data_IF_440403376577
#
_entry.id   IF_440403376577
#
_cell.length_a   1.000
_cell.length_b   1.000
_cell.length_c   1.000
_cell.angle_alpha   90.00
_cell.angle_beta   90.00
_cell.angle_gamma   90.00
#
_symmetry.space_group_name_H-M   'P 1'
#
loop_
_entity.id
_entity.type
_entity.pdbx_description
1 polymer ?
#
# COMPACT_ATOMS: atom_id res chain seq x y z
N UNK A 1 -17.49 31.49 -39.68
CA UNK A 1 -16.73 33.14 -39.31
C UNK A 1 -15.60 32.90 -38.35
N UNK A 2 -14.65 33.55 -39.01
CA UNK A 2 -13.04 33.70 -38.50
C UNK A 2 -13.27 34.27 -37.58
N UNK A 3 -12.11 33.90 -36.59
CA UNK A 3 -11.83 35.05 -35.11
C UNK A 3 -11.93 36.17 -35.15
N UNK A 4 -11.61 36.84 -35.80
CA UNK A 4 -11.13 38.25 -36.09
C UNK A 4 -12.83 38.73 -36.08
N UNK A 5 -13.41 38.02 -37.01
CA UNK A 5 -14.93 38.85 -37.49
C UNK A 5 -15.46 38.23 -36.13
N UNK A 6 -15.35 37.38 -35.52
CA UNK A 6 -16.35 37.05 -33.63
C UNK A 6 -15.66 38.32 -33.06
N UNK A 7 -14.39 38.32 -32.53
CA UNK A 7 -13.91 39.70 -31.96
C UNK A 7 -15.08 40.65 -32.55
N UNK A 8 -14.77 41.11 -33.64
CA UNK A 8 -15.38 42.51 -34.10
C UNK A 8 -17.01 42.65 -33.57
N UNK A 9 -17.72 41.76 -33.78
CA UNK A 9 -19.15 41.33 -33.56
C UNK A 9 -19.56 41.51 -31.99
N UNK A 10 -18.57 40.87 -30.95
CA UNK A 10 -18.57 40.85 -29.72
C UNK A 10 -18.09 42.33 -28.83
N UNK A 11 -17.20 43.02 -29.78
CA UNK A 11 -17.11 44.45 -29.23
C UNK A 11 -18.26 44.88 -29.88
N UNK A 12 -18.67 45.06 -30.69
CA UNK A 12 -20.23 45.94 -31.25
C UNK A 12 -21.24 45.72 -30.21
N UNK A 13 -21.64 44.22 -30.55
CA UNK A 13 -22.80 43.73 -29.01
C UNK A 13 -22.22 44.32 -27.88
N UNK A 14 -21.32 44.56 -27.31
CA UNK A 14 -20.98 44.99 -25.72
C UNK A 14 -20.79 46.66 -26.11
N UNK A 15 -20.95 47.45 -27.28
CA UNK A 15 -21.06 48.90 -27.95
C UNK A 15 -19.60 49.19 -27.39
N UNK A 16 -18.51 48.47 -27.12
CA UNK A 16 -17.15 49.40 -26.93
C UNK A 16 -16.85 49.79 -28.48
N UNK A 17 -15.99 50.99 -28.09
CA UNK A 17 -15.13 51.66 -29.66
C UNK A 17 -13.81 50.90 -29.13
N UNK A 18 -13.49 50.49 -30.54
CA UNK A 18 -11.56 50.17 -30.93
C UNK A 18 -10.64 50.76 -29.57
N UNK A 19 -10.90 51.64 -29.77
CA UNK A 19 -10.32 52.15 -28.56
C UNK A 19 -10.38 51.98 -27.33
N UNK A 20 -11.59 51.79 -26.77
CA UNK A 20 -11.88 51.45 -25.67
C UNK A 20 -11.22 49.85 -25.23
N UNK A 21 -11.87 49.15 -26.17
CA UNK A 21 -10.76 47.52 -26.11
C UNK A 21 -9.50 47.19 -26.53
N UNK A 22 -9.05 48.44 -27.29
CA UNK A 22 -7.16 48.74 -26.67
C UNK A 22 -6.89 49.06 -25.55
N UNK A 23 -7.10 50.05 -25.08
CA UNK A 23 -7.07 50.40 -23.71
C UNK A 23 -7.08 49.25 -22.64
N UNK A 24 -8.29 48.57 -22.74
CA UNK A 24 -8.84 47.60 -21.78
C UNK A 24 -7.73 46.20 -22.28
N UNK A 25 -7.41 45.87 -23.51
CA UNK A 25 -6.48 44.37 -23.62
C UNK A 25 -5.12 44.69 -24.13
N UNK A 26 -4.94 45.99 -23.73
CA UNK A 26 -3.63 46.78 -23.18
C UNK A 26 -2.34 46.30 -25.09
N UNK A 27 -3.52 45.73 -26.55
CA UNK A 27 -3.13 45.46 -27.59
C UNK A 27 -3.77 47.07 -28.10
N UNK A 28 -1.92 47.76 -29.29
CA UNK A 28 -2.23 48.88 -29.64
C UNK A 28 -3.50 48.58 -30.53
N UNK A 29 -3.84 49.63 -30.78
CA UNK A 29 -5.13 49.92 -31.57
C UNK A 29 -5.10 49.88 -33.21
N UNK A 30 -3.40 50.08 -33.58
CA UNK A 30 -3.14 49.42 -35.02
C UNK A 30 -3.33 48.20 -35.47
N UNK A 31 -2.46 47.08 -34.36
CA UNK A 31 -3.07 45.45 -34.38
C UNK A 31 -3.93 45.28 -34.67
N UNK A 32 -5.29 45.96 -33.69
CA UNK A 32 -6.20 45.16 -33.43
C UNK A 32 -6.87 45.68 -35.26
N UNK A 33 -6.91 46.67 -35.67
CA UNK A 33 -7.04 47.25 -37.52
C UNK A 33 -6.50 46.48 -38.37
N UNK A 34 -5.43 46.21 -37.85
CA UNK A 34 -4.58 45.11 -39.24
C UNK A 34 -5.91 43.36 -39.40
N UNK A 35 -5.99 43.24 -38.07
CA UNK A 35 -6.91 42.32 -37.93
C UNK A 35 -7.98 42.14 -38.92
N UNK A 36 -8.41 43.45 -39.09
CA UNK A 36 -10.21 43.57 -39.86
C UNK A 36 -9.37 43.69 -41.51
N UNK A 37 -9.02 44.25 -41.77
CA UNK A 37 -7.90 45.00 -42.67
C UNK A 37 -6.98 44.12 -43.49
N UNK A 38 -6.52 43.09 -43.03
CA UNK A 38 -5.54 41.86 -43.69
C UNK A 38 -6.03 40.92 -43.53
N UNK A 39 -7.31 40.73 -42.37
CA UNK A 39 -8.02 39.23 -42.04
C UNK A 39 -7.53 37.97 -41.69
N UNK A 40 -6.49 38.77 -40.79
CA UNK A 40 -5.63 37.69 -40.19
C UNK A 40 -6.30 37.79 -38.41
N UNK A 41 -6.07 36.68 -37.78
CA UNK A 41 -6.50 36.22 -36.54
C UNK A 41 -5.40 36.96 -35.77
N UNK A 42 -6.13 37.36 -34.13
CA UNK A 42 -5.08 37.47 -33.58
C UNK A 42 -3.92 36.16 -32.94
N UNK A 43 -2.99 36.56 -32.79
CA UNK A 43 -2.29 34.88 -31.95
C UNK A 43 -2.56 34.60 -30.70
N UNK A 44 -2.16 33.35 -30.80
CA UNK A 44 -2.74 32.57 -29.48
C UNK A 44 -2.34 33.43 -28.25
N UNK A 45 -1.68 34.27 -28.13
CA UNK A 45 -1.08 34.91 -26.93
C UNK A 45 -1.83 35.60 -26.59
N UNK A 46 -2.62 36.47 -27.32
CA UNK A 46 -3.54 37.51 -27.38
C UNK A 46 -4.94 36.71 -27.21
N UNK A 47 -5.44 35.74 -27.10
CA UNK A 47 -6.89 35.27 -27.22
C UNK A 47 -8.00 35.39 -25.58
N UNK A 48 -6.78 35.12 -24.53
CA UNK A 48 -6.93 34.68 -23.51
C UNK A 48 -7.19 36.24 -22.76
N UNK A 49 -6.53 37.25 -23.20
CA UNK A 49 -6.87 38.56 -22.67
C UNK A 49 -8.32 39.50 -23.29
N UNK A 50 -8.31 39.12 -24.79
CA UNK A 50 -10.11 39.33 -25.41
C UNK A 50 -10.85 38.75 -25.17
N UNK A 51 -10.50 37.18 -24.68
CA UNK A 51 -11.61 36.33 -24.31
C UNK A 51 -12.22 37.33 -22.56
N UNK A 52 -10.85 37.41 -21.79
CA UNK A 52 -11.77 37.67 -20.56
C UNK A 52 -12.14 39.81 -20.80
N UNK A 53 -11.35 40.25 -21.63
CA UNK A 53 -12.03 41.90 -21.90
C UNK A 53 -13.31 41.54 -22.50
N UNK A 54 -13.69 40.73 -23.34
CA UNK A 54 -14.92 40.77 -23.97
C UNK A 54 -15.71 39.42 -22.98
N UNK A 55 -15.33 39.10 -21.78
CA UNK A 55 -16.43 38.68 -21.15
C UNK A 55 -17.27 37.00 -21.39
N UNK A 56 -16.08 36.43 -22.28
CA UNK A 56 -16.35 35.27 -23.20
C UNK A 56 -15.18 34.05 -23.19
N UNK A 57 -15.90 32.88 -23.22
CA UNK A 57 -14.90 31.59 -23.15
C UNK A 57 -13.89 31.55 -24.45
N UNK A 58 -12.64 31.57 -24.38
CA UNK A 58 -11.95 31.59 -25.66
C UNK A 58 -12.57 30.58 -26.59
N UNK A 59 -12.87 29.56 -26.23
CA UNK A 59 -13.72 28.40 -26.82
C UNK A 59 -14.75 28.84 -27.68
N UNK A 60 -15.67 30.19 -27.19
CA UNK A 60 -16.44 30.83 -27.94
C UNK A 60 -15.78 31.89 -28.80
N UNK A 61 -15.08 32.60 -28.31
CA UNK A 61 -13.72 33.30 -29.63
C UNK A 61 -13.51 32.13 -30.83
N UNK A 62 -12.96 31.16 -30.50
CA UNK A 62 -12.93 30.24 -31.55
C UNK A 62 -14.03 29.52 -32.43
N UNK A 63 -15.10 29.73 -32.02
CA UNK A 63 -16.05 29.44 -32.97
C UNK A 63 -16.24 27.45 -32.21
N UNK A 64 -16.16 27.52 -31.00
CA UNK A 64 -16.55 26.06 -30.32
C UNK A 64 -17.75 26.66 -29.90
N UNK A 65 -18.69 25.43 -30.09
CA UNK A 65 -19.98 25.96 -29.53
C UNK A 65 -19.98 25.49 -27.53
N UNK A 66 -20.29 26.64 -26.98
CA UNK A 66 -20.34 26.87 -25.96
C UNK A 66 -21.47 25.91 -24.92
N UNK A 67 -20.95 24.17 -24.46
CA UNK A 67 -21.85 23.51 -23.84
C UNK A 67 -22.67 24.29 -23.13
N UNK A 68 -24.07 24.00 -23.38
CA UNK A 68 -24.94 24.66 -22.46
C UNK A 68 -24.49 23.74 -20.88
N UNK A 69 -24.48 24.95 -19.63
CA UNK A 69 -24.60 24.68 -18.53
C UNK A 69 -25.88 23.49 -18.22
N UNK A 70 -25.67 22.89 -18.73
CA UNK A 70 -27.11 22.27 -17.89
C UNK A 70 -26.64 20.57 -17.42
N UNK A 71 -25.54 20.45 -16.90
CA UNK A 71 -24.44 19.42 -16.53
C UNK A 71 -24.81 18.77 -15.16
N UNK A 72 -26.03 19.45 -14.53
CA UNK A 72 -26.85 19.36 -13.25
C UNK A 72 -27.52 18.22 -13.25
N UNK A 73 -27.82 17.79 -14.08
CA UNK A 73 -28.63 16.37 -13.97
C UNK A 73 -27.92 15.21 -14.23
N UNK A 74 -26.47 15.19 -14.18
CA UNK A 74 -25.40 14.11 -15.00
C UNK A 74 -24.39 14.03 -13.78
N UNK A 75 -24.24 15.32 -12.43
CA UNK A 75 -23.56 15.18 -11.66
C UNK A 75 -24.02 14.95 -10.35
N UNK A 76 -23.02 13.03 -10.08
CA UNK A 76 -23.65 12.82 -8.85
C UNK A 76 -23.33 13.25 -7.40
N UNK A 77 -24.10 12.80 -6.46
CA UNK A 77 -23.90 14.08 -5.02
C UNK A 77 -22.27 13.94 -4.93
N UNK A 78 -21.42 13.05 -5.38
CA UNK A 78 -20.30 12.33 -5.00
C UNK A 78 -19.32 13.99 -5.43
N UNK A 79 -19.78 14.08 -6.87
CA UNK A 79 -19.02 14.89 -7.87
C UNK A 79 -19.32 15.95 -7.15
N UNK A 80 -20.64 16.51 -6.69
CA UNK A 80 -20.49 17.74 -6.36
C UNK A 80 -20.24 18.06 -5.06
N UNK A 81 -19.97 17.35 -4.34
CA UNK A 81 -19.52 17.45 -2.69
C UNK A 81 -17.90 17.67 -3.11
N UNK A 82 -17.15 16.98 -3.87
CA UNK A 82 -15.64 16.91 -4.48
C UNK A 82 -15.89 18.62 -5.28
N UNK A 83 -16.29 18.99 -6.14
CA UNK A 83 -16.41 20.29 -6.57
C UNK A 83 -16.53 21.26 -5.73
N UNK A 84 -17.04 21.13 -4.79
CA UNK A 84 -17.17 21.81 -3.62
C UNK A 84 -16.32 22.07 -2.60
N UNK A 85 -15.96 21.24 -2.02
CA UNK A 85 -14.35 21.08 -1.58
C UNK A 85 -13.55 21.65 -2.26
N UNK A 86 -12.97 21.22 -3.43
CA UNK A 86 -11.79 21.70 -4.65
C UNK A 86 -12.22 23.15 -4.23
N UNK A 87 -13.10 23.59 -4.45
CA UNK A 87 -13.61 25.31 -4.51
C UNK A 87 -13.02 26.09 -3.30
N UNK A 88 -13.40 25.60 -2.36
CA UNK A 88 -13.29 25.91 -0.70
C UNK A 88 -11.77 25.60 -0.47
N UNK A 89 -10.58 24.79 -1.02
CA UNK A 89 -9.45 25.15 -0.85
C UNK A 89 -8.57 26.04 -1.30
N UNK A 90 -7.16 26.38 -0.81
CA UNK A 90 -5.82 27.32 -0.85
C UNK A 90 -5.69 26.56 -2.28
N UNK A 91 -4.96 27.39 -2.97
CA UNK A 91 -4.18 26.55 -4.21
C UNK A 91 -3.25 26.09 -4.00
N UNK A 92 -2.78 25.38 -2.81
CA UNK A 92 -1.12 24.90 -2.87
C UNK A 92 -2.26 23.40 -2.22
N UNK A 93 -3.10 23.26 -1.41
CA UNK A 93 -4.02 22.08 -1.31
C UNK A 93 -4.59 21.64 -2.58
N UNK A 94 -5.09 22.30 -3.46
CA UNK A 94 -6.16 22.24 -4.95
C UNK A 94 -5.29 21.82 -5.72
N UNK A 95 -3.47 22.22 -5.73
CA UNK A 95 -2.79 21.54 -6.55
C UNK A 95 -2.08 20.23 -5.85
N UNK A 96 -2.02 19.61 -4.57
CA UNK A 96 -2.19 18.29 -4.39
C UNK A 96 -3.38 17.45 -4.56
N UNK A 97 -3.92 18.25 -4.59
CA UNK A 97 -5.52 17.05 -4.66
C UNK A 97 -5.45 16.98 -5.92
N UNK A 98 -4.97 17.97 -7.26
CA UNK A 98 -5.00 17.18 -8.70
C UNK A 98 -3.88 16.48 -8.77
N UNK A 99 -3.07 16.34 -8.00
CA UNK A 99 -1.40 15.58 -8.10
C UNK A 99 -1.77 14.07 -7.30
N UNK A 100 -2.77 14.20 -6.51
CA UNK A 100 -3.17 12.75 -5.75
C UNK A 100 -4.01 12.19 -7.38
N UNK A 101 -5.27 13.16 -7.65
CA UNK A 101 -6.58 12.37 -8.68
C UNK A 101 -5.63 11.98 -10.08
N UNK A 102 -4.04 12.94 -10.44
CA UNK A 102 -3.41 12.46 -11.82
C UNK A 102 -2.67 11.11 -10.97
N UNK A 103 -2.07 10.51 -9.92
CA UNK A 103 -1.80 9.55 -9.61
C UNK A 103 -2.55 8.61 -9.58
N UNK A 104 -3.56 8.77 -9.21
CA UNK A 104 -4.78 8.47 -9.42
C UNK A 104 -5.65 7.41 -10.82
N UNK A 105 -5.16 8.83 -11.88
CA UNK A 105 -5.61 8.05 -12.91
C UNK A 105 -4.19 7.38 -13.51
N UNK A 106 -3.43 7.39 -13.47
CA UNK A 106 -1.93 6.30 -14.00
C UNK A 106 -2.22 5.52 -13.00
N UNK A 107 -2.97 5.10 -11.85
CA UNK A 107 -2.76 3.80 -11.36
C UNK A 107 -3.99 3.23 -11.92
N UNK A 108 -5.45 3.48 -12.47
CA UNK A 108 -6.49 3.38 -12.72
C UNK A 108 -6.32 2.85 -14.76
N UNK A 109 -6.75 1.91 -14.86
CA UNK A 109 -6.61 0.88 -16.60
C UNK A 109 -7.65 2.32 -16.91
N UNK A 110 -7.04 3.20 -18.25
CA UNK A 110 -7.99 3.79 -19.20
C UNK A 110 -8.71 3.08 -20.11
N UNK A 111 -9.83 2.76 -19.98
CA UNK A 111 -10.30 2.98 -21.50
C UNK A 111 -10.45 4.18 -22.45
N UNK A 112 -10.23 4.17 -23.74
CA UNK A 112 -9.78 5.24 -24.25
C UNK A 112 -10.73 6.51 -24.37
N UNK A 113 -10.20 7.78 -24.07
CA UNK A 113 -9.94 8.87 -25.02
C UNK A 113 -9.03 9.79 -24.62
N UNK A 114 -8.28 10.19 -25.56
CA UNK A 114 -7.01 11.01 -25.50
C UNK A 114 -7.36 12.41 -25.31
N UNK A 115 -6.23 12.86 -24.12
CA UNK A 115 -5.50 14.29 -24.10
C UNK A 115 -4.17 13.85 -23.89
N UNK A 116 -3.85 14.57 -24.83
CA UNK A 116 -2.33 14.78 -25.15
C UNK A 116 -1.63 15.82 -24.35
N UNK A 117 -0.36 15.89 -23.49
CA UNK A 117 0.35 16.91 -24.00
C UNK A 117 1.93 17.13 -23.89
N UNK A 118 2.41 17.33 -25.24
CA UNK A 118 3.73 17.06 -25.35
C UNK A 118 5.01 17.60 -24.27
N UNK A 119 5.62 17.07 -24.06
CA UNK A 119 6.97 17.81 -24.05
C UNK A 119 8.31 16.65 -23.19
N UNK A 120 9.00 15.71 -23.88
CA UNK A 120 9.89 15.48 -24.44
C UNK A 120 11.14 15.31 -23.29
N UNK A 121 11.17 13.72 -23.10
CA UNK A 121 12.04 13.16 -22.56
C UNK A 121 12.09 11.66 -22.41
N UNK A 122 12.34 11.07 -23.21
CA UNK A 122 12.14 9.37 -23.53
C UNK A 122 13.15 8.43 -22.37
N UNK A 123 11.65 7.88 -21.94
CA UNK A 123 12.38 7.15 -21.22
C UNK A 123 11.20 5.04 -21.47
N UNK A 124 11.86 4.51 -21.92
CA UNK A 124 10.40 3.64 -22.63
C UNK A 124 9.87 2.67 -22.09
N UNK A 125 8.06 2.57 -22.71
CA UNK A 125 7.47 1.78 -21.85
C UNK A 125 7.66 0.13 -21.84
N UNK A 126 7.47 -0.21 -20.55
CA UNK A 126 7.32 -1.50 -20.40
C UNK A 126 5.72 -1.41 -19.52
N UNK A 127 4.86 -2.26 -20.40
CA UNK A 127 3.85 -2.82 -20.08
C UNK A 127 3.92 -3.74 -18.93
N UNK A 128 3.03 -3.72 -17.55
CA UNK A 128 2.92 -5.03 -16.77
C UNK A 128 1.58 -5.10 -17.26
N UNK A 129 2.17 -6.39 -17.85
CA UNK A 129 0.86 -7.11 -18.12
C UNK A 129 0.15 -8.17 -16.95
N UNK A 130 -0.66 -9.34 -17.02
CA UNK A 130 -1.10 -10.58 -16.03
C UNK A 130 0.53 -11.23 -15.50
N UNK A 131 0.97 -11.83 -14.23
CA UNK A 131 2.05 -11.75 -13.92
C UNK A 131 2.59 -12.22 -14.69
N UNK A 132 4.56 -11.94 -15.76
CA UNK A 132 4.17 -12.31 -16.82
C UNK A 132 5.01 -13.67 -16.58
N UNK A 133 5.17 -14.54 -17.06
CA UNK A 133 5.93 -16.09 -16.53
C UNK A 133 7.02 -15.77 -16.44
N UNK A 134 7.76 -14.91 -17.43
CA UNK A 134 8.98 -14.16 -16.40
C UNK A 134 9.08 -14.18 -15.27
N UNK A 135 7.91 -13.04 -14.64
CA UNK A 135 7.80 -12.80 -13.37
C UNK A 135 7.58 -13.82 -12.25
N UNK A 136 6.70 -14.85 -12.30
CA UNK A 136 6.64 -15.63 -11.81
C UNK A 136 7.81 -16.54 -12.18
N UNK A 137 8.44 -17.27 -12.95
CA UNK A 137 9.36 -17.76 -12.54
C UNK A 137 10.45 -17.20 -12.21
N UNK A 138 11.14 -15.87 -12.12
CA UNK A 138 11.82 -15.52 -11.58
C UNK A 138 11.44 -15.84 -9.89
N UNK A 139 10.36 -15.44 -9.39
CA UNK A 139 9.64 -15.83 -7.66
C UNK A 139 9.91 -17.20 -7.69
N UNK A 140 9.57 -18.38 -8.38
CA UNK A 140 9.57 -19.21 -8.15
C UNK A 140 10.91 -19.82 -7.83
N UNK A 141 12.47 -19.50 -8.60
CA UNK A 141 13.46 -20.03 -9.33
C UNK A 141 13.64 -19.33 -7.68
N UNK A 142 14.01 -17.69 -6.96
CA UNK A 142 14.16 -17.21 -5.68
C UNK A 142 13.82 -18.37 -4.73
N UNK A 143 12.55 -18.49 -4.70
CA UNK A 143 12.06 -19.39 -3.74
C UNK A 143 12.31 -20.58 -3.56
N UNK A 144 12.41 -21.37 -4.77
CA UNK A 144 13.43 -23.00 -4.97
C UNK A 144 14.92 -22.68 -4.11
N UNK A 145 15.44 -21.14 -4.47
CA UNK A 145 16.42 -21.14 -3.74
C UNK A 145 17.07 -21.02 -2.48
N UNK A 146 16.05 -20.08 -1.85
CA UNK A 146 15.69 -19.88 -0.65
C UNK A 146 15.68 -21.10 0.20
N UNK A 147 14.51 -22.09 -0.23
CA UNK A 147 13.77 -23.27 1.00
C UNK A 147 15.35 -23.77 0.58
N UNK A 148 16.26 -24.14 -0.37
CA UNK A 148 16.84 -25.14 -0.69
C UNK A 148 18.48 -24.54 0.26
N UNK A 149 18.80 -23.52 0.15
CA UNK A 149 19.81 -23.02 0.96
C UNK A 149 19.22 -23.55 2.69
N UNK A 150 17.95 -22.68 2.75
CA UNK A 150 17.75 -23.29 4.44
C UNK A 150 17.81 -24.46 4.72
N UNK A 151 17.16 -25.54 4.12
CA UNK A 151 16.60 -27.11 3.99
C UNK A 151 18.34 -27.97 4.06
N UNK A 152 19.04 -27.26 3.57
CA UNK A 152 20.65 -27.82 3.77
C UNK A 152 21.49 -27.38 4.68
N UNK A 153 20.97 -26.26 5.43
CA UNK A 153 21.55 -25.56 6.32
C UNK A 153 22.68 -25.09 6.31
N UNK A 154 22.65 -24.62 4.82
CA UNK A 154 23.52 -23.46 4.43
C UNK A 154 22.94 -22.24 4.15
N UNK A 155 22.86 -21.80 5.48
CA UNK A 155 22.52 -20.31 6.27
C UNK A 155 23.31 -20.12 7.75
N UNK A 156 23.90 -18.59 7.33
CA UNK A 156 24.27 -18.33 8.85
C UNK A 156 23.49 -17.08 9.29
N UNK A 157 23.42 -16.86 10.07
CA UNK A 157 22.82 -15.27 10.76
C UNK A 157 23.84 -14.26 11.25
N UNK A 158 23.97 -12.81 10.64
CA UNK A 158 24.64 -11.49 10.49
C UNK A 158 23.71 -11.16 11.76
N UNK A 159 24.27 -10.86 12.70
CA UNK A 159 24.01 -10.27 13.86
C UNK A 159 24.65 -8.55 14.09
N UNK A 160 24.82 -8.33 13.11
CA UNK A 160 25.90 -6.94 12.83
C UNK A 160 24.99 -6.15 13.47
N UNK A 161 25.08 -5.21 14.03
CA UNK A 161 24.33 -4.07 14.40
C UNK A 161 24.18 -2.83 13.40
N UNK A 162 23.53 -2.16 12.49
CA UNK A 162 23.80 -1.10 11.72
C UNK A 162 23.66 0.06 12.52
N UNK A 163 24.12 1.24 12.46
CA UNK A 163 23.96 2.68 12.76
C UNK A 163 22.79 2.83 13.66
N UNK A 164 21.70 2.56 13.38
CA UNK A 164 20.32 2.98 13.54
C UNK A 164 19.93 1.69 14.68
N UNK A 165 20.49 0.82 14.91
CA UNK A 165 20.12 -0.84 15.78
C UNK A 165 19.01 -1.10 15.16
N UNK A 166 18.30 -0.49 13.94
CA UNK A 166 16.71 -1.34 13.84
C UNK A 166 16.74 -2.19 13.10
N UNK A 167 17.79 -2.79 12.75
CA UNK A 167 17.89 -4.30 12.37
C UNK A 167 17.70 -5.45 12.52
N UNK A 168 17.63 -5.32 14.27
CA UNK A 168 17.95 -6.78 14.85
C UNK A 168 16.68 -6.46 15.63
N UNK A 169 15.35 -5.21 15.39
CA UNK A 169 13.95 -5.50 16.05
C UNK A 169 13.29 -7.10 16.10
N UNK A 170 13.29 -7.51 14.88
CA UNK A 170 12.43 -8.80 14.67
C UNK A 170 12.89 -9.72 15.85
N UNK A 171 15.08 -9.68 15.55
CA UNK A 171 15.69 -10.66 16.35
C UNK A 171 15.17 -10.64 17.77
N UNK A 172 15.15 -9.05 18.43
CA UNK A 172 14.85 -9.08 19.87
C UNK A 172 13.25 -9.30 20.19
N UNK A 173 12.40 -9.45 19.03
CA UNK A 173 11.49 -10.02 19.74
C UNK A 173 11.29 -12.10 19.35
N UNK A 174 12.07 -12.20 18.67
CA UNK A 174 12.57 -14.20 18.98
C UNK A 174 13.32 -14.16 20.25
N UNK A 175 13.82 -13.37 20.60
CA UNK A 175 14.85 -13.66 21.84
C UNK A 175 13.51 -13.61 23.22
N UNK A 176 12.80 -12.13 23.25
CA UNK A 176 11.97 -12.45 24.19
C UNK A 176 10.90 -13.60 24.00
N UNK A 177 10.58 -14.02 23.33
CA UNK A 177 9.93 -15.34 22.97
C UNK A 177 10.86 -16.61 23.27
N UNK A 178 12.19 -16.85 23.71
CA UNK A 178 13.05 -18.01 24.05
C UNK A 178 13.34 -18.66 22.66
N UNK A 179 13.69 -18.25 21.30
CA UNK A 179 13.50 -18.91 20.32
C UNK A 179 14.67 -18.48 20.00
N UNK A 180 15.27 -20.28 19.10
CA UNK A 180 16.74 -19.92 18.46
C UNK A 180 16.44 -19.24 17.09
N UNK A 181 16.97 -18.19 16.71
CA UNK A 181 16.89 -16.88 16.01
C UNK A 181 17.31 -17.68 14.33
N UNK A 182 18.45 -18.65 14.47
CA UNK A 182 18.66 -19.01 13.29
C UNK A 182 17.65 -20.38 12.61
N UNK A 183 17.16 -21.23 13.92
CA UNK A 183 16.45 -22.18 13.68
C UNK A 183 15.13 -21.90 12.81
N UNK A 184 14.53 -20.66 13.74
CA UNK A 184 13.81 -19.99 13.24
C UNK A 184 13.37 -19.56 12.06
N UNK A 185 14.24 -18.90 11.37
CA UNK A 185 14.58 -18.09 10.46
C UNK A 185 14.86 -19.05 9.33
N UNK A 186 15.71 -20.38 9.32
CA UNK A 186 15.40 -21.33 8.56
C UNK A 186 14.63 -22.34 8.45
N UNK A 187 13.47 -22.05 9.33
CA UNK A 187 11.98 -22.64 9.35
C UNK A 187 11.20 -21.92 8.30
N UNK A 188 11.35 -20.39 8.26
CA UNK A 188 10.63 -19.75 8.19
C UNK A 188 10.79 -19.53 6.50
N UNK A 189 12.44 -20.02 6.29
CA UNK A 189 12.70 -19.47 4.50
C UNK A 189 12.39 -21.12 4.24
N UNK A 190 12.51 -21.90 4.60
CA UNK A 190 12.06 -23.19 4.14
C UNK A 190 10.40 -23.56 3.99
N UNK A 191 9.79 -22.74 3.96
CA UNK A 191 8.68 -22.84 3.97
C UNK A 191 7.62 -21.48 2.96
N UNK A 192 8.55 -20.20 2.55
CA UNK A 192 8.48 -19.25 2.01
C UNK A 192 7.66 -19.61 0.77
N UNK A 193 6.73 -19.47 0.15
CA UNK A 193 5.84 -19.68 -1.04
C UNK A 193 6.21 -18.21 -2.07
N UNK A 194 6.01 -19.01 -3.60
CA UNK A 194 6.38 -17.82 -4.51
C UNK A 194 5.53 -16.37 -4.57
N UNK A 195 4.22 -16.67 -3.98
CA UNK A 195 3.30 -15.66 -4.28
C UNK A 195 3.07 -14.53 -3.18
N UNK A 196 4.46 -15.03 -2.02
CA UNK A 196 4.60 -14.15 -1.12
C UNK A 196 5.67 -12.98 -1.47
N UNK A 197 6.16 -13.44 -2.14
CA UNK A 197 7.65 -12.53 -2.26
C UNK A 197 7.81 -11.50 -3.59
N UNK A 198 8.32 -10.52 -3.64
CA UNK A 198 9.13 -9.62 -4.75
C UNK A 198 10.59 -9.60 -4.40
N UNK A 199 11.25 -9.04 -5.18
CA UNK A 199 12.54 -8.89 -5.84
C UNK A 199 12.91 -8.19 -5.27
N UNK A 200 14.44 -7.47 -4.81
CA UNK A 200 14.71 -6.16 -4.81
C UNK A 200 15.92 -5.71 -5.52
N UNK A 201 16.09 -5.73 -6.67
CA UNK A 201 17.12 -6.10 -7.90
C UNK A 201 18.20 -4.79 -7.20
N UNK A 202 17.81 -3.87 -6.90
CA UNK A 202 18.24 -2.37 -6.37
C UNK A 202 19.19 -2.36 -5.06
N UNK A 203 19.27 -3.67 -4.04
CA UNK A 203 19.43 -3.86 -3.25
C UNK A 203 20.63 -5.14 -3.16
N UNK A 204 20.93 -5.83 -4.59
CA UNK A 204 21.81 -6.25 -4.63
C UNK A 204 23.48 -6.31 -5.36
N UNK A 205 23.94 -5.46 -4.29
CA UNK A 205 25.39 -4.60 -4.72
C UNK A 205 26.43 -5.42 -4.38
N UNK A 206 26.26 -6.68 -4.71
CA UNK A 206 27.28 -7.84 -5.05
C UNK A 206 27.00 -8.88 -5.54
N UNK A 207 27.79 -9.47 -5.98
CA UNK A 207 27.29 -10.62 -6.94
C UNK A 207 26.88 -12.14 -5.92
N UNK A 208 25.80 -12.61 -6.72
CA UNK A 208 24.92 -13.42 -5.71
C UNK A 208 24.82 -13.49 -4.71
N UNK A 209 24.49 -11.55 -4.02
CA UNK A 209 22.90 -11.45 -3.54
C UNK A 209 21.64 -11.93 -3.67
N UNK A 210 20.77 -11.82 -2.72
CA UNK A 210 19.48 -12.26 -3.46
C UNK A 210 18.64 -11.39 -1.97
N UNK A 211 18.29 -10.34 -2.64
CA UNK A 211 17.17 -9.25 -1.83
C UNK A 211 15.62 -9.34 -2.30
N UNK A 212 14.49 -9.75 -0.90
CA UNK A 212 13.49 -10.77 -1.28
C UNK A 212 12.92 -9.49 -0.06
N UNK A 213 11.39 -9.26 -0.71
CA UNK A 213 10.76 -9.07 0.06
C UNK A 213 9.17 -9.93 0.63
N UNK A 214 9.10 -10.14 1.41
CA UNK A 214 7.95 -10.71 2.37
C UNK A 214 6.52 -9.58 2.08
N UNK A 215 5.91 -9.49 1.23
CA UNK A 215 4.47 -8.35 1.12
C UNK A 215 3.18 -8.54 1.98
N UNK A 216 3.49 -9.86 2.52
CA UNK A 216 2.29 -10.49 3.25
C UNK A 216 1.72 -10.17 4.78
N UNK A 217 2.53 -9.17 4.93
CA UNK A 217 2.40 -7.86 5.81
C UNK A 217 2.03 -6.61 6.09
N UNK A 218 1.43 -6.40 7.25
CA UNK A 218 1.55 -4.52 7.39
C UNK A 218 2.25 -3.81 6.98
N UNK A 219 4.06 -4.46 7.07
CA UNK A 219 5.45 -3.91 6.54
C UNK A 219 6.09 -5.05 6.00
N UNK A 220 6.34 -4.77 5.11
CA UNK A 220 6.66 -6.29 4.30
C UNK A 220 8.61 -6.57 5.46
N UNK A 221 8.51 -7.67 5.12
CA UNK A 221 10.21 -8.50 6.07
C UNK A 221 10.86 -8.35 4.29
N UNK A 222 12.19 -7.57 5.04
CA UNK A 222 12.92 -7.71 4.42
C UNK A 222 13.96 -8.81 4.71
N UNK A 223 13.89 -9.64 3.35
CA UNK A 223 15.32 -11.08 3.68
C UNK A 223 16.46 -10.47 2.78
N UNK A 224 17.58 -10.54 2.84
CA UNK A 224 19.04 -10.47 2.26
C UNK A 224 19.71 -11.85 2.91
N UNK A 225 20.39 -12.38 1.67
CA UNK A 225 20.66 -13.86 2.00
C UNK A 225 22.55 -13.32 0.54
N UNK A 226 23.35 -13.58 1.49
CA UNK A 226 25.05 -13.74 0.48
C UNK A 226 24.47 -15.32 0.15
N UNK A 227 24.28 -15.57 -1.54
CA UNK A 227 24.32 -17.06 -1.34
C UNK A 227 25.89 -17.79 -2.68
N UNK A 228 26.81 -16.86 -1.90
CA UNK A 228 27.93 -17.19 -2.33
C UNK A 228 28.12 -18.46 -2.17
N UNK A 229 28.54 -19.35 -2.48
CA UNK A 229 28.68 -20.82 -2.88
C UNK A 229 30.23 -21.11 -1.03
N UNK A 230 29.59 -21.77 -0.56
CA UNK A 230 30.29 -22.31 0.49
C UNK A 230 30.19 -21.36 1.76
N UNK A 231 29.44 -19.80 1.86
CA UNK A 231 29.43 -19.39 2.80
C UNK A 231 28.53 -18.74 2.78
N UNK A 232 27.16 -19.36 2.70
CA UNK A 232 25.23 -18.80 2.46
C UNK A 232 25.10 -18.41 4.07
N UNK A 233 25.04 -17.21 3.88
CA UNK A 233 24.61 -16.00 5.08
C UNK A 233 23.61 -15.34 4.70
N UNK A 234 22.24 -15.77 5.57
CA UNK A 234 21.28 -14.63 6.19
C UNK A 234 21.64 -13.01 6.23
N UNK A 235 22.09 -11.68 5.64
CA UNK A 235 22.53 -10.60 6.04
C UNK A 235 21.63 -9.96 6.61
N UNK A 236 20.24 -10.18 6.44
CA UNK A 236 19.38 -9.61 6.74
C UNK A 236 17.85 -9.81 7.01
N UNK A 237 17.06 -9.87 8.40
CA UNK A 237 16.02 -10.11 8.73
C UNK A 237 15.23 -9.68 9.42
N UNK A 238 14.34 -7.90 8.75
CA UNK A 238 13.76 -6.94 9.65
C UNK A 238 12.45 -6.96 8.52
N UNK A 239 12.20 -5.99 9.68
CA UNK A 239 10.85 -5.39 8.39
C UNK A 239 11.10 -4.15 8.03
N UNK A 240 10.70 -3.68 6.74
CA UNK A 240 11.18 -3.33 5.48
C UNK A 240 11.25 -1.67 6.11
N UNK A 241 12.03 -0.48 6.31
CA UNK A 241 12.31 1.04 6.41
C UNK A 241 13.67 1.54 6.55
N UNK A 242 13.10 2.67 6.27
CA UNK A 242 13.93 3.79 6.04
C UNK A 242 14.17 4.55 7.55
N UNK A 243 15.00 4.57 8.29
CA UNK A 243 15.75 5.26 9.25
C UNK A 243 14.17 5.53 10.24
N UNK A 244 13.76 4.13 10.06
CA UNK A 244 12.68 3.65 11.10
C UNK A 244 11.20 4.13 10.69
N UNK A 245 10.93 4.70 9.21
CA UNK A 245 9.76 4.88 8.67
C UNK A 245 9.93 3.71 8.17
N UNK A 246 9.05 2.93 8.28
CA UNK A 246 8.63 1.71 7.16
C UNK A 246 7.48 2.01 6.27
N UNK A 247 7.36 1.44 5.00
CA UNK A 247 6.38 1.79 4.39
C UNK A 247 5.12 0.60 4.38
N UNK A 248 3.86 0.86 5.02
CA UNK A 248 2.73 0.18 5.04
C UNK A 248 2.59 -0.42 3.66
N UNK A 249 2.31 -1.58 3.66
CA UNK A 249 1.33 -2.57 1.85
C UNK A 249 0.23 -2.31 1.71
N UNK A 250 0.45 -1.59 0.34
CA UNK A 250 -1.20 -1.60 0.16
C UNK A 250 -2.43 -3.20 0.47
N UNK A 251 -3.45 -2.65 0.70
CA UNK A 251 -4.63 -4.19 1.04
C UNK A 251 -4.39 -4.68 -0.62
N UNK A 252 -4.16 -5.64 -0.59
CA UNK A 252 -4.64 -6.41 -2.22
C UNK A 252 -5.98 -7.39 -1.53
N UNK A 253 -6.40 -6.63 -2.73
CA UNK A 253 -8.11 -6.76 -2.80
C UNK A 253 -8.27 -7.77 -4.45
N UNK A 254 -7.43 -8.19 -5.18
CA UNK A 254 -7.52 -9.29 -6.09
C UNK A 254 -7.34 -10.44 -6.07
N UNK A 255 -8.78 -11.21 -6.38
CA UNK A 255 -8.22 -12.39 -6.11
C UNK A 255 -7.56 -13.08 -7.22
N UNK A 256 -6.81 -13.25 -7.44
CA UNK A 256 -5.81 -13.78 -8.34
C UNK A 256 -5.72 -15.26 -8.40
N UNK A 257 -4.90 -16.02 -9.04
CA UNK A 257 -4.47 -17.08 -9.11
C UNK A 257 -2.98 -17.24 -9.30
N UNK A 258 -2.97 -17.53 -7.40
CA UNK A 258 -1.18 -17.48 -7.42
C UNK A 258 -0.80 -18.65 -7.33
N UNK A 259 0.54 -19.03 -7.77
CA UNK A 259 1.11 -20.33 -7.91
C UNK A 259 1.72 -20.90 -6.21
N UNK A 260 1.91 -21.58 -6.15
CA UNK A 260 2.04 -22.45 -4.78
C UNK A 260 2.94 -23.94 -4.74
N UNK A 261 4.35 -23.97 -3.79
CA UNK A 261 4.12 -25.41 -3.93
C UNK A 261 3.54 -26.05 -2.75
N UNK A 262 2.93 -27.49 -2.86
CA UNK A 262 2.34 -28.00 -2.62
C UNK A 262 3.28 -28.68 -1.55
N UNK A 263 2.84 -28.98 0.01
CA UNK A 263 3.37 -29.45 0.94
C UNK A 263 3.23 -31.25 0.69
N UNK A 264 1.67 -31.51 0.51
CA UNK A 264 1.37 -32.60 0.18
C UNK A 264 -0.06 -32.39 -1.01
N UNK A 265 -0.07 -33.52 -1.45
CA UNK A 265 -1.68 -33.41 -2.17
C UNK A 265 -3.06 -34.52 -1.96
N UNK A 266 -3.48 -33.65 -1.29
CA UNK A 266 -5.13 -34.14 -0.81
C UNK A 266 -5.66 -35.41 -1.69
N UNK A 267 -6.53 -34.45 -1.97
CA UNK A 267 -7.31 -35.36 -3.23
C UNK A 267 -7.48 -34.75 -4.67
N UNK A 268 -7.62 -35.88 -5.33
CA UNK A 268 -7.61 -35.44 -7.31
C UNK A 268 -8.60 -35.83 -7.35
N UNK A 269 -9.76 -35.14 -8.30
CA UNK A 269 -10.83 -34.82 -9.25
C UNK A 269 -10.46 -35.45 -10.53
N UNK A 270 -10.91 -36.90 -10.75
CA UNK A 270 -10.44 -37.76 -11.74
C UNK A 270 -10.91 -37.40 -13.06
N UNK A 271 -9.80 -37.10 -13.77
CA UNK A 271 -10.24 -36.61 -14.91
C UNK A 271 -10.19 -35.10 -15.15
N UNK A 272 -10.03 -34.56 -14.40
CA UNK A 272 -9.53 -32.91 -14.40
C UNK A 272 -8.37 -32.69 -13.76
N UNK A 273 -8.14 -31.32 -13.63
CA UNK A 273 -6.72 -30.57 -13.05
C UNK A 273 -7.32 -30.00 -11.27
N UNK A 274 -8.39 -30.68 -10.95
CA UNK A 274 -8.57 -30.11 -9.72
C UNK A 274 -8.31 -30.76 -8.54
N UNK A 275 -8.00 -30.10 -7.73
CA UNK A 275 -6.77 -30.70 -6.74
C UNK A 275 -7.63 -29.95 -5.40
N UNK A 276 -7.15 -30.92 -4.25
CA UNK A 276 -7.39 -30.20 -3.04
C UNK A 276 -5.46 -30.90 -2.53
N UNK A 277 -4.48 -29.74 -2.20
CA UNK A 277 -3.57 -29.96 -1.53
C UNK A 277 -3.26 -28.78 -0.35
N UNK A 278 -3.12 -29.90 0.64
CA UNK A 278 -2.03 -29.21 2.29
C UNK A 278 -0.87 -28.51 2.11
N UNK A 279 -1.17 -27.07 2.85
CA UNK A 279 -0.26 -26.12 2.46
C UNK A 279 0.26 -25.99 3.92
N UNK A 280 1.46 -25.50 4.41
CA UNK A 280 2.15 -25.32 5.47
C UNK A 280 2.71 -23.71 5.58
N UNK A 281 1.82 -22.71 5.95
CA UNK A 281 2.38 -21.79 5.89
C UNK A 281 2.30 -21.07 7.40
N UNK A 282 3.94 -20.35 7.18
CA UNK A 282 4.46 -19.54 8.27
C UNK A 282 4.24 -18.18 8.44
N UNK A 283 3.72 -17.74 9.36
CA UNK A 283 3.39 -16.27 9.52
C UNK A 283 3.57 -15.82 10.99
N UNK A 284 4.35 -14.63 10.86
CA UNK A 284 5.01 -14.29 12.11
C UNK A 284 5.82 -15.68 12.89
N UNK A 285 5.66 -15.88 14.21
CA UNK A 285 5.91 -17.39 14.85
C UNK A 285 5.17 -18.61 15.01
N UNK A 286 3.87 -18.56 13.98
CA UNK A 286 2.95 -19.36 14.13
C UNK A 286 3.39 -19.86 12.51
N UNK A 287 2.60 -21.20 12.73
CA UNK A 287 2.87 -22.14 11.75
C UNK A 287 0.97 -22.54 11.46
N UNK A 288 0.81 -22.46 10.20
CA UNK A 288 -0.34 -22.56 10.03
C UNK A 288 -0.87 -23.91 8.76
N UNK A 289 -1.76 -24.85 8.66
CA UNK A 289 -1.61 -26.08 7.96
C UNK A 289 -3.30 -25.76 7.54
N UNK A 290 -3.16 -25.48 6.16
CA UNK A 290 -4.16 -25.61 5.39
C UNK A 290 -4.64 -26.12 4.50
N UNK A 291 -5.68 -26.62 3.96
CA UNK A 291 -6.28 -27.17 3.41
C UNK A 291 -7.03 -26.91 2.08
N UNK A 292 -6.25 -26.12 0.88
CA UNK A 292 -6.51 -25.31 -0.04
C UNK A 292 -7.48 -26.01 -1.76
N UNK A 293 -8.25 -25.78 -2.31
CA UNK A 293 -8.60 -26.20 -3.75
C UNK A 293 -7.34 -25.65 -4.62
N UNK A 294 -7.14 -26.27 -5.51
CA UNK A 294 -5.93 -25.97 -6.62
C UNK A 294 -6.21 -26.41 -7.67
N UNK A 295 -5.39 -26.08 -8.90
CA UNK A 295 -5.55 -26.66 -10.27
C UNK A 295 -3.82 -27.10 -10.45
N UNK A 296 -3.93 -28.12 -10.71
CA UNK A 296 -2.41 -28.37 -11.29
C UNK A 296 -1.87 -27.24 -12.58
N UNK A 297 -0.97 -26.47 -12.19
CA UNK A 297 0.40 -26.33 -13.28
C UNK A 297 1.36 -26.55 -13.86
N UNK A 298 2.21 -26.76 -13.07
CA UNK A 298 3.36 -28.02 -13.67
C UNK A 298 3.79 -29.15 -12.98
N UNK A 299 4.58 -29.70 -13.08
CA UNK A 299 5.12 -30.99 -12.12
C UNK A 299 5.48 -30.48 -10.72
N UNK A 300 5.48 -29.02 -10.05
CA UNK A 300 6.01 -28.76 -9.33
C UNK A 300 5.52 -27.89 -8.49
N UNK A 301 4.17 -27.14 -8.68
CA UNK A 301 2.73 -27.05 -7.80
C UNK A 301 1.97 -26.71 -8.66
N UNK A 302 1.14 -25.65 -8.10
CA UNK A 302 -0.48 -25.68 -8.53
C UNK A 302 -1.18 -24.48 -8.04
N UNK A 303 -1.86 -23.57 -8.98
CA UNK A 303 -2.50 -22.40 -8.81
C UNK A 303 -3.52 -22.38 -8.02
N UNK A 304 -3.81 -21.89 -7.08
CA UNK A 304 -4.79 -21.61 -5.77
C UNK A 304 -5.41 -19.94 -6.19
N UNK A 305 -6.16 -19.73 -5.59
CA UNK A 305 -6.91 -18.26 -5.46
C UNK A 305 -6.04 -17.79 -4.27
N UNK A 306 -5.84 -16.58 -3.92
CA UNK A 306 -5.23 -15.86 -3.03
C UNK A 306 -6.17 -15.71 -1.38
N UNK A 307 -6.62 -15.69 -2.29
CA UNK A 307 -8.25 -15.52 -1.20
C UNK A 307 -8.40 -16.30 -0.42
N UNK A 308 -8.57 -17.51 -1.17
CA UNK A 308 -8.75 -19.11 -0.12
C UNK A 308 -7.72 -19.26 1.09
N UNK A 309 -6.19 -18.17 0.77
CA UNK A 309 -4.98 -18.62 1.30
C UNK A 309 -5.78 -17.65 2.70
N UNK A 310 -6.20 -16.62 1.84
CA UNK A 310 -6.03 -14.78 2.78
C UNK A 310 -7.06 -15.40 4.05
N UNK A 311 -8.59 -15.32 3.65
CA UNK A 311 -9.34 -16.06 4.05
C UNK A 311 -9.03 -16.77 5.47
N UNK A 312 -8.70 -17.51 4.85
CA UNK A 312 -8.49 -19.32 5.92
C UNK A 312 -7.82 -18.65 7.18
N UNK A 313 -6.05 -17.76 6.40
CA UNK A 313 -5.63 -17.38 7.72
C UNK A 313 -5.88 -16.00 8.66
N UNK A 314 -7.27 -14.64 7.83
CA UNK A 314 -7.90 -14.40 8.41
C UNK A 314 -8.59 -14.55 9.06
N UNK A 315 -9.71 -15.64 9.27
CA UNK A 315 -10.55 -16.04 9.85
C UNK A 315 -10.00 -17.00 11.07
N UNK A 316 -8.80 -17.74 11.18
CA UNK A 316 -7.83 -17.97 12.60
C UNK A 316 -7.69 -17.06 13.47
N UNK A 317 -6.96 -15.48 12.38
CA UNK A 317 -6.90 -15.21 13.18
C UNK A 317 -8.04 -13.86 14.14
N UNK A 318 -8.95 -13.78 13.35
CA UNK A 318 -10.52 -13.02 13.94
C UNK A 318 -11.12 -13.73 14.64
N UNK A 319 -10.96 -14.73 14.48
CA UNK A 319 -11.31 -15.90 15.75
C UNK A 319 -10.82 -15.62 17.08
N UNK A 320 -9.26 -15.84 16.61
CA UNK A 320 -8.35 -15.54 18.12
C UNK A 320 -8.28 -14.17 18.78
N UNK A 321 -8.46 -12.84 17.98
CA UNK A 321 -9.17 -11.89 18.29
C UNK A 321 -10.16 -11.95 19.12
N UNK A 322 -11.46 -12.55 18.72
CA UNK A 322 -12.86 -12.21 19.28
C UNK A 322 -12.39 -13.32 20.83
N UNK A 323 -11.67 -14.38 20.69
CA UNK A 323 -11.36 -14.75 22.38
C UNK A 323 -10.45 -13.70 23.10
N UNK A 324 -9.61 -12.82 22.25
CA UNK A 324 -9.03 -11.91 23.67
C UNK A 324 -10.07 -10.64 24.10
N UNK A 325 -11.35 -10.92 23.51
CA UNK A 325 -12.19 -10.07 24.33
C UNK A 325 -13.03 -10.37 25.15
N UNK A 326 -13.33 -9.70 26.17
CA UNK A 326 -13.86 -10.07 27.07
C UNK A 326 -15.30 -10.44 27.14
N UNK A 327 -16.35 -11.03 28.03
CA UNK A 327 -17.75 -11.38 27.60
C UNK A 327 -18.53 -9.49 27.79
N UNK A 328 -18.07 -9.19 28.30
CA UNK A 328 -18.39 -7.60 28.95
C UNK A 328 -17.87 -6.43 27.72
N UNK A 329 -17.45 -6.94 26.71
CA UNK A 329 -16.67 -5.91 25.54
C UNK A 329 -17.87 -6.44 24.47
N UNK A 330 -18.64 -5.67 23.52
CA UNK A 330 -19.42 -5.60 22.46
C UNK A 330 -18.32 -5.76 21.11
N UNK A 331 -17.81 -7.26 21.15
CA UNK A 331 -17.21 -7.66 19.75
C UNK A 331 -17.54 -7.07 18.32
N UNK A 332 -19.02 -7.06 18.28
CA UNK A 332 -19.99 -6.75 17.10
C UNK A 332 -19.73 -5.55 16.50
N UNK A 333 -19.35 -4.45 17.55
CA UNK A 333 -18.74 -3.20 16.94
C UNK A 333 -17.01 -3.09 16.07
N UNK A 334 -16.37 -4.51 16.14
CA UNK A 334 -14.98 -4.56 15.62
C UNK A 334 -14.95 -4.70 14.41
N UNK A 335 -14.59 -3.77 13.84
CA UNK A 335 -13.89 -4.29 12.16
C UNK A 335 -12.66 -5.46 12.72
N UNK A 336 -13.27 -6.61 11.72
CA UNK A 336 -12.73 -7.21 11.29
C UNK A 336 -11.32 -7.39 10.39
N UNK A 337 -10.08 -8.17 10.80
CA UNK A 337 -8.76 -8.25 9.41
C UNK A 337 -9.65 -8.83 8.45
N UNK A 338 -9.47 -8.23 7.24
CA UNK A 338 -10.19 -8.49 6.08
C UNK A 338 -8.63 -8.79 5.16
N UNK A 339 -7.45 -8.80 5.42
CA UNK A 339 -6.63 -9.05 4.52
C UNK A 339 -5.05 -8.84 5.55
N UNK A 340 -4.35 -9.84 4.86
CA UNK A 340 -3.08 -10.04 6.11
C UNK A 340 -1.78 -8.95 6.07
N UNK A 341 -1.64 -7.93 5.10
CA UNK A 341 -1.72 -6.94 4.89
C UNK A 341 -2.10 -5.63 5.96
N UNK A 342 -3.08 -6.08 7.14
CA UNK A 342 -3.57 -5.31 8.00
C UNK A 342 -2.96 -5.87 9.36
N UNK A 343 -2.16 -6.87 9.30
CA UNK A 343 -1.71 -7.15 10.32
C UNK A 343 0.30 -7.45 10.22
N UNK A 344 0.40 -7.38 11.21
CA UNK A 344 2.11 -6.87 12.14
C UNK A 344 2.76 -8.49 11.89
N UNK A 345 4.06 -8.79 11.67
CA UNK A 345 5.09 -9.64 12.05
C UNK A 345 4.54 -10.34 13.40
N UNK A 346 4.70 -9.45 14.49
CA UNK A 346 4.24 -10.00 15.61
C UNK A 346 3.35 -10.49 15.90
N UNK A 347 2.12 -10.44 15.00
CA UNK A 347 0.37 -10.82 15.31
C UNK A 347 0.33 -12.01 15.22
N UNK A 348 0.84 -12.92 14.78
CA UNK A 348 0.86 -13.97 14.71
C UNK A 348 1.33 -14.92 15.45
N UNK A 349 0.72 -15.41 17.04
CA UNK A 349 1.42 -16.12 18.29
C UNK A 349 0.11 -16.02 19.13
N UNK A 350 0.46 -16.66 20.14
CA UNK A 350 -0.36 -16.91 21.79
C UNK A 350 0.12 -16.57 23.18
N UNK A 351 1.25 -15.70 22.40
CA UNK A 351 2.34 -15.10 23.67
C UNK A 351 1.61 -14.05 24.27
N UNK A 352 2.14 -13.64 25.26
CA UNK A 352 1.63 -12.23 25.89
C UNK A 352 2.44 -10.44 24.92
N UNK A 353 3.31 -10.81 23.85
CA UNK A 353 3.99 -9.99 22.76
C UNK A 353 2.59 -10.03 21.60
N UNK A 354 2.65 -10.87 21.39
CA UNK A 354 1.43 -11.49 20.02
C UNK A 354 0.39 -10.57 20.19
N UNK A 355 -0.41 -10.82 21.71
CA UNK A 355 -1.71 -11.03 21.86
C UNK A 355 -1.83 -9.07 21.61
N UNK A 356 -0.78 -8.86 22.24
CA UNK A 356 -0.71 -6.97 22.51
C UNK A 356 -0.39 -6.56 21.01
N UNK A 357 0.83 -7.36 20.27
CA UNK A 357 0.35 -6.85 18.94
C UNK A 357 -0.97 -6.80 18.24
N UNK A 358 -1.80 -7.91 18.08
CA UNK A 358 -2.91 -8.01 17.58
C UNK A 358 -3.35 -6.95 18.20
N UNK A 359 -3.56 -7.49 19.14
CA UNK A 359 -5.10 -5.85 19.79
C UNK A 359 -4.54 -4.26 19.27
N UNK A 360 -3.23 -4.02 19.27
CA UNK A 360 -2.24 -2.50 18.55
C UNK A 360 -3.02 -2.94 17.32
N UNK A 361 -2.83 -3.73 15.93
CA UNK A 361 -3.51 -3.82 15.16
C UNK A 361 -4.84 -3.68 14.69
N UNK A 362 -5.68 -4.30 15.15
CA UNK A 362 -7.03 -4.09 15.42
C UNK A 362 -7.62 -2.57 15.70
N UNK A 363 -6.87 -2.01 16.65
CA UNK A 363 -6.99 -0.95 17.28
C UNK A 363 -6.67 0.01 15.74
N UNK A 364 -5.60 -0.41 15.41
CA UNK A 364 -5.37 0.73 14.34
C UNK A 364 -6.33 0.58 13.48
N UNK A 365 -6.86 -0.49 12.80
CA UNK A 365 -7.95 -0.60 11.82
C UNK A 365 -8.90 -0.15 11.79
N UNK A 366 -9.23 0.89 12.87
CA UNK A 366 -11.16 0.54 13.16
C UNK A 366 -11.03 1.98 12.22
N UNK A 367 -12.26 2.21 12.07
CA UNK A 367 -12.57 3.40 11.40
C UNK A 367 -13.24 4.74 11.84
N UNK A 368 -14.37 4.07 12.69
CA UNK A 368 -15.34 4.69 13.53
C UNK A 368 -14.97 4.73 15.07
N UNK A 369 -15.51 5.94 15.85
CA UNK A 369 -15.20 6.16 17.13
C UNK A 369 -15.42 4.94 18.11
N UNK A 370 -16.26 4.26 17.65
CA UNK A 370 -16.91 2.99 18.62
C UNK A 370 -15.94 2.19 18.82
N UNK A 371 -15.38 1.72 17.78
CA UNK A 371 -14.88 0.49 17.04
C UNK A 371 -13.75 0.96 17.73
N UNK A 372 -13.08 1.98 17.75
CA UNK A 372 -11.41 2.57 18.59
C UNK A 372 -11.85 2.53 20.15
N UNK A 373 -13.28 2.57 19.96
CA UNK A 373 -12.93 2.94 21.87
C UNK A 373 -13.07 1.47 22.24
N UNK A 374 -14.00 0.93 22.14
CA UNK A 374 -13.99 -0.65 22.26
C UNK A 374 -12.60 -1.10 22.23
N UNK A 375 -11.79 -1.10 20.92
CA UNK A 375 -10.47 -2.17 20.93
C UNK A 375 -9.36 -1.56 21.67
N UNK A 376 -9.89 -0.18 22.27
CA UNK A 376 -8.64 0.66 22.98
C UNK A 376 -8.84 -0.06 24.46
N UNK A 377 -9.86 0.09 24.60
CA UNK A 377 -10.73 -0.85 26.09
C UNK A 377 -10.24 -2.30 26.13
N UNK A 378 -10.55 -3.07 25.24
CA UNK A 378 -10.15 -4.53 25.00
C UNK A 378 -8.67 -4.49 25.11
N UNK A 379 -7.52 -3.79 24.38
CA UNK A 379 -6.23 -3.57 24.71
C UNK A 379 -5.81 -3.31 26.31
N UNK A 380 -6.39 -2.68 26.98
CA UNK A 380 -6.52 -1.89 28.20
C UNK A 380 -6.57 -3.10 28.93
N UNK A 381 -7.98 -3.34 29.07
CA UNK A 381 -7.89 -4.90 29.78
C UNK A 381 -7.26 -5.94 29.68
N UNK A 382 -7.10 -6.46 28.54
CA UNK A 382 -5.95 -7.36 28.57
C UNK A 382 -4.60 -6.74 28.88
N UNK A 383 -3.64 -5.81 28.97
CA UNK A 383 -2.66 -5.38 29.36
C UNK A 383 -3.06 -5.46 31.39
N UNK A 384 -3.89 -5.26 31.47
CA UNK A 384 -4.33 -4.74 33.11
C UNK A 384 -4.50 -5.88 33.92
N UNK A 385 -4.72 -7.18 33.55
CA UNK A 385 -4.90 -8.76 33.58
C UNK A 385 -3.84 -9.48 33.52
N UNK A 386 -2.68 -9.10 32.49
CA UNK A 386 -1.21 -9.56 32.85
C UNK A 386 -0.92 -9.75 33.63
N UNK A 387 -0.50 -10.81 34.32
CA UNK A 387 0.61 -10.87 35.60
C UNK A 387 2.03 -11.46 35.25
N UNK A 388 3.05 -10.45 35.64
CA UNK A 388 4.17 -10.44 35.05
C UNK A 388 5.07 -9.96 36.09
N UNK A 389 6.07 -10.28 36.24
CA UNK A 389 7.46 -10.24 37.41
C UNK A 389 7.72 -8.84 36.77
N UNK A 390 8.02 -7.52 37.41
CA UNK A 390 8.55 -6.52 37.17
C UNK A 390 9.98 -6.64 36.55
N UNK A 391 10.47 -7.65 36.32
CA UNK A 391 11.47 -7.72 35.40
C UNK A 391 10.85 -8.04 33.58
N UNK A 392 10.31 -8.78 34.23
CA UNK A 392 9.44 -9.60 32.45
C UNK A 392 8.62 -8.46 31.72
N UNK A 393 7.83 -7.37 32.38
CA UNK A 393 7.07 -6.62 32.26
C UNK A 393 7.66 -5.60 31.81
N UNK A 394 9.18 -4.90 32.29
CA UNK A 394 10.10 -4.08 31.57
C UNK A 394 10.76 -4.88 30.00
N UNK A 395 11.25 -5.86 30.70
CA UNK A 395 11.62 -6.67 28.95
C UNK A 395 10.51 -6.76 27.89
N UNK A 396 9.63 -6.83 28.34
CA UNK A 396 8.16 -7.02 27.42
C UNK A 396 8.25 -5.67 27.05
N UNK A 397 7.99 -4.39 27.77
CA UNK A 397 8.14 -2.86 27.25
C UNK A 397 9.46 -2.21 26.80
N UNK A 398 10.27 -3.06 27.25
CA UNK A 398 11.47 -2.47 26.16
C UNK A 398 11.56 -2.84 24.72
N UNK A 399 10.99 -4.63 24.60
CA UNK A 399 10.95 -5.20 23.18
C UNK A 399 9.73 -4.70 22.26
N UNK A 400 8.64 -4.01 23.04
CA UNK A 400 7.54 -3.39 22.04
C UNK A 400 8.00 -1.97 21.71
N UNK A 401 8.79 -1.39 22.41
CA UNK A 401 9.19 -0.01 21.98
C UNK A 401 10.23 -0.20 21.07
N UNK A 402 11.08 -1.00 21.15
CA UNK A 402 12.18 -1.66 20.06
C UNK A 402 11.21 -1.88 18.70
N UNK A 403 10.43 -3.12 18.57
CA UNK A 403 9.43 -3.86 17.71
C UNK A 403 8.94 -2.50 16.88
N UNK A 404 8.16 -1.83 17.62
CA UNK A 404 7.40 -0.63 16.71
C UNK A 404 8.59 1.18 17.18
N UNK A 405 9.64 0.74 16.89
CA UNK A 405 10.17 1.74 16.24
C UNK A 405 10.60 2.00 14.80
N UNK A 406 10.03 0.51 14.48
CA UNK A 406 10.23 0.64 12.71
C UNK A 406 8.44 0.61 12.61
N UNK A 407 7.98 1.77 12.41
CA UNK A 407 6.10 1.70 12.26
C UNK A 407 6.22 3.35 11.32
N UNK A 408 5.02 3.44 10.77
CA UNK A 408 4.60 4.45 9.80
C UNK A 408 3.35 4.98 10.90
N UNK A 409 2.78 4.44 11.37
CA UNK A 409 1.57 5.26 12.29
C UNK A 409 1.67 6.06 13.96
N UNK A 410 1.28 7.17 13.01
CA UNK A 410 1.52 8.64 13.85
C UNK A 410 1.13 8.59 15.58
N UNK A 411 0.00 7.42 15.83
CA UNK A 411 -0.43 7.36 17.15
C UNK A 411 0.12 6.32 17.46
N UNK A 412 1.21 5.24 16.93
CA UNK A 412 1.59 4.70 17.31
C UNK A 412 2.21 4.98 19.08
N UNK A 413 2.92 6.35 19.61
CA UNK A 413 3.43 6.41 20.74
C UNK A 413 2.54 6.75 21.81
N UNK A 414 1.58 6.68 21.42
CA UNK A 414 0.40 7.23 22.77
C UNK A 414 -0.73 5.81 22.85
N UNK A 415 -0.35 4.65 22.09
CA UNK A 415 -0.67 3.51 22.08
C UNK A 415 -0.08 2.58 22.88
N UNK A 416 1.33 2.47 22.78
CA UNK A 416 2.51 1.60 23.22
C UNK A 416 2.33 2.76 25.32
N UNK A 417 2.11 3.97 25.20
CA UNK A 417 2.41 4.49 26.43
C UNK A 417 1.21 4.33 27.19
N UNK A 418 -0.11 4.16 26.36
CA UNK A 418 -1.08 3.16 27.50
C UNK A 418 -1.02 1.82 27.34
N UNK A 419 -0.47 1.13 26.33
CA UNK A 419 0.13 -0.28 26.94
C UNK A 419 0.97 -0.24 28.33
N UNK A 420 1.78 0.19 28.57
CA UNK A 420 2.76 0.64 29.66
C UNK A 420 1.79 0.82 30.73
N UNK A 421 0.79 2.06 30.78
CA UNK A 421 -0.08 2.31 31.84
C UNK A 421 -0.64 1.15 32.62
N UNK A 422 -1.12 0.34 31.62
CA UNK A 422 -1.77 -0.27 31.66
C UNK A 422 -1.37 -1.88 32.13
N UNK A 423 -0.09 -2.47 32.09
CA UNK A 423 0.65 -3.29 32.70
C UNK A 423 1.30 -2.86 33.85
N UNK A 424 1.27 -2.06 34.18
CA UNK A 424 2.05 -0.98 35.29
C UNK A 424 0.95 -0.82 36.75
N UNK A 425 -0.04 -0.95 36.51
CA UNK A 425 -1.28 -1.07 36.98
C UNK A 425 -1.52 -1.99 38.10
N UNK A 426 -1.10 -3.38 38.15
CA UNK A 426 -1.49 -3.85 38.84
C UNK A 426 -0.45 -4.04 39.45
N UNK A 427 -1.66 -4.48 41.09
CA UNK A 427 -0.71 -4.40 42.09
C UNK A 427 -0.03 -5.36 42.58
N UNK A 428 1.15 -5.21 42.93
CA UNK A 428 2.39 -6.19 43.48
C UNK A 428 1.84 -7.00 44.65
N UNK A 429 0.77 -8.36 44.03
CA UNK A 429 0.43 -9.34 45.11
C UNK A 429 1.38 -10.35 45.83
#
# INVERSE_FOLDING_TARGET
MQIWERIFELINERGLTQKEFSLMTGIAQSTISDWKKKKVNPGAERLNIIAQTLDVSVEHLLGIPERSADYDSDINTDEKVLLELFRSYDTNTRSRLIDYAKKLNEILPSDNSEITYDTGRSADVIAEEPVSDVDLQIRKDLTRRLRRLARLSRIRLDETEHASGLNLHLLKYLDYLGLDRLQFIKNYLSNLQPYMISEIKTQERFDNAICVLDEFYRISVYIKVDATKNEEIIVSFHENNRNGISRRNSLIRRDELVYVFADSVGSHVEGTDSYSINLFIIRGVKSFHLNIPARSYDADGFLVRESDISNALTDIVNRYLEDLYTADLDFSDIELFSSLQQLSFTSYGNDVFSNISLLIDSLIIQKDSIGRQTADAAMCIYCNNIRLLQKDRQELLETLKMRYAVNSVKVMPQILERVGINLGSAPDN
#
